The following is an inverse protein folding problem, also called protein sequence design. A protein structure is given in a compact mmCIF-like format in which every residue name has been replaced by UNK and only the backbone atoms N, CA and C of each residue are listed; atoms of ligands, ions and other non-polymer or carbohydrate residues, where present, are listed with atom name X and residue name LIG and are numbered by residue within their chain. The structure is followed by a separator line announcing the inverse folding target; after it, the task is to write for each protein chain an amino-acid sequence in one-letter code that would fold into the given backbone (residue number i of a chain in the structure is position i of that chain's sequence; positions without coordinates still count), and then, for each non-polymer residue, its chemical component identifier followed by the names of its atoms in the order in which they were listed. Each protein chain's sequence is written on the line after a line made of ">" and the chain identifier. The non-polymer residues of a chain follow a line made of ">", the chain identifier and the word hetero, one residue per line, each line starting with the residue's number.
data_IF_674404189341
#
_entry.id   IF_674404189341
#
_cell.length_a   1.000
_cell.length_b   1.000
_cell.length_c   1.000
_cell.angle_alpha   90.00
_cell.angle_beta   90.00
_cell.angle_gamma   90.00
#
_symmetry.space_group_name_H-M   'P 1'
#
loop_
_entity.id
_entity.type
_entity.pdbx_description
1 polymer ?
#
# COMPACT_ATOMS: atom_id res chain seq x y z
N UNK A 1 49.99 39.17 32.86
CA UNK A 1 48.60 38.22 33.19
C UNK A 1 47.51 38.73 32.42
N UNK A 2 47.34 39.76 31.68
CA UNK A 2 46.34 40.12 30.47
C UNK A 2 45.95 39.00 29.46
N UNK A 3 46.87 38.90 29.00
CA UNK A 3 46.47 38.03 27.85
C UNK A 3 45.95 36.67 28.07
N UNK A 4 46.50 35.92 29.16
CA UNK A 4 45.79 34.29 29.87
C UNK A 4 43.98 34.88 29.96
N UNK A 5 43.72 35.36 30.29
CA UNK A 5 42.30 35.73 30.98
C UNK A 5 41.51 35.61 29.39
N UNK A 6 41.72 36.37 28.20
CA UNK A 6 41.32 36.08 26.83
C UNK A 6 41.39 34.55 26.20
N UNK A 7 42.33 34.13 26.88
CA UNK A 7 42.59 32.39 26.33
C UNK A 7 40.89 31.41 27.31
N UNK A 8 41.28 32.02 28.39
CA UNK A 8 40.15 30.92 29.20
C UNK A 8 38.91 31.44 28.87
N UNK A 9 38.47 32.73 28.44
CA UNK A 9 37.23 33.31 28.42
C UNK A 9 37.14 32.65 27.05
N UNK A 10 37.74 32.73 25.95
CA UNK A 10 37.03 31.48 25.28
C UNK A 10 36.83 29.98 24.90
N UNK A 11 38.31 29.79 25.20
CA UNK A 11 37.71 28.34 26.14
C UNK A 11 36.37 28.15 26.53
N UNK A 12 36.25 28.86 27.52
CA UNK A 12 34.99 28.89 28.65
C UNK A 12 33.90 28.87 27.58
N UNK A 13 33.76 29.82 26.30
CA UNK A 13 32.97 29.70 25.36
C UNK A 13 32.71 29.28 24.73
N UNK A 14 33.82 28.24 24.32
CA UNK A 14 33.98 26.99 23.42
C UNK A 14 33.47 25.71 23.96
N UNK A 15 33.38 25.46 25.31
CA UNK A 15 33.27 24.16 26.33
C UNK A 15 31.86 24.67 26.49
N UNK A 16 31.13 25.27 26.13
CA UNK A 16 29.79 25.91 27.00
C UNK A 16 29.30 25.29 25.58
N UNK A 17 29.73 25.92 24.32
CA UNK A 17 28.84 25.74 22.87
C UNK A 17 29.25 24.30 22.16
N UNK A 18 29.93 23.58 23.01
CA UNK A 18 30.02 21.98 22.53
C UNK A 18 29.12 21.61 23.01
N UNK A 19 28.02 21.82 24.04
CA UNK A 19 27.32 20.92 24.90
C UNK A 19 26.21 20.37 23.88
N UNK A 20 25.91 20.83 22.87
CA UNK A 20 24.57 20.82 21.71
C UNK A 20 24.35 19.76 20.49
N UNK A 21 25.76 18.80 20.90
CA UNK A 21 26.38 17.56 20.14
C UNK A 21 24.64 16.87 20.55
N UNK A 22 23.55 16.21 19.87
CA UNK A 22 22.20 15.15 19.97
C UNK A 22 21.79 15.08 20.84
N UNK A 23 20.70 16.49 21.43
CA UNK A 23 19.48 15.83 22.00
C UNK A 23 19.07 14.70 21.07
N UNK A 24 19.37 13.37 21.50
CA UNK A 24 19.14 12.33 21.13
C UNK A 24 17.97 11.73 21.37
N UNK A 25 16.79 12.41 20.57
CA UNK A 25 15.52 12.51 20.75
C UNK A 25 15.33 11.07 20.03
N UNK A 26 16.32 10.16 19.54
CA UNK A 26 16.06 8.89 18.33
C UNK A 26 16.61 7.61 19.88
N UNK A 27 15.61 6.18 19.71
CA UNK A 27 16.00 5.16 19.92
C UNK A 27 17.44 4.72 20.19
N UNK A 28 18.17 5.45 19.16
CA UNK A 28 19.72 4.69 19.43
C UNK A 28 20.17 4.56 20.66
N UNK A 29 20.45 3.83 20.90
CA UNK A 29 21.60 3.52 21.96
C UNK A 29 20.89 2.83 23.41
N UNK A 30 19.30 2.74 23.06
CA UNK A 30 18.34 2.08 24.29
C UNK A 30 18.47 0.88 23.79
N UNK A 31 18.24 0.17 25.09
CA UNK A 31 18.31 -1.21 25.35
C UNK A 31 16.96 -1.98 24.63
N UNK A 32 16.82 -2.89 24.04
CA UNK A 32 15.43 -3.79 24.30
C UNK A 32 14.75 -4.50 25.23
N UNK A 33 14.33 -3.92 25.92
CA UNK A 33 13.89 -4.57 27.61
C UNK A 33 13.45 -6.05 27.71
N UNK A 34 12.40 -6.63 25.82
CA UNK A 34 11.39 -7.38 25.63
C UNK A 34 10.78 -7.22 24.44
N UNK A 35 10.37 -8.18 23.97
CA UNK A 35 9.86 -8.29 22.75
C UNK A 35 8.13 -9.19 23.30
N UNK A 36 7.01 -8.37 22.68
CA UNK A 36 5.70 -8.55 23.34
C UNK A 36 4.87 -8.45 21.98
N UNK A 37 3.97 -9.75 22.24
CA UNK A 37 3.18 -10.29 20.75
C UNK A 37 1.98 -9.62 21.53
N UNK A 38 1.62 -8.49 19.75
CA UNK A 38 0.43 -8.15 19.73
C UNK A 38 -1.01 -8.69 19.50
N UNK A 39 -2.41 -8.90 19.75
CA UNK A 39 -2.76 -9.65 19.47
C UNK A 39 -4.14 -8.78 19.39
N UNK A 40 -4.78 -9.45 18.23
CA UNK A 40 -5.99 -8.35 17.66
C UNK A 40 -7.08 -9.63 17.40
N UNK A 41 -8.08 -9.28 17.92
CA UNK A 41 -9.25 -10.61 17.92
C UNK A 41 -9.02 -12.26 18.26
N UNK A 42 -7.79 -12.16 18.97
CA UNK A 42 -7.33 -13.72 19.86
C UNK A 42 -6.07 -14.48 18.65
N UNK A 43 -5.81 -13.39 17.27
CA UNK A 43 -4.82 -13.80 16.68
C UNK A 43 -3.58 -13.20 16.52
N UNK A 44 -2.40 -13.70 16.60
CA UNK A 44 -1.35 -13.01 16.87
C UNK A 44 -1.11 -12.27 15.69
N UNK A 45 -0.70 -11.08 15.77
CA UNK A 45 -0.74 -9.93 14.65
C UNK A 45 1.26 -9.52 14.06
N UNK A 46 1.67 -9.56 15.75
CA UNK A 46 3.37 -9.08 15.54
C UNK A 46 3.14 -8.71 16.44
N UNK A 47 5.15 -8.91 16.36
CA UNK A 47 5.97 -8.93 17.62
C UNK A 47 6.34 -7.25 17.76
N UNK A 48 6.00 -6.66 19.10
CA UNK A 48 6.68 -5.03 19.81
C UNK A 48 7.70 -5.63 20.37
N UNK A 49 8.61 -4.42 19.85
CA UNK A 49 10.08 -4.48 20.74
C UNK A 49 9.63 -3.20 22.04
N UNK A 50 9.89 -3.64 23.08
CA UNK A 50 9.60 -2.50 24.45
C UNK A 50 10.99 -2.04 24.39
N UNK A 51 10.74 -1.11 24.31
CA UNK A 51 12.63 -0.16 24.73
C UNK A 51 12.00 0.88 25.49
N UNK A 52 12.79 0.98 26.49
CA UNK A 52 12.03 1.77 27.65
C UNK A 52 10.75 2.15 28.00
N UNK A 53 10.10 1.01 28.37
CA UNK A 53 8.83 0.88 29.12
C UNK A 53 7.83 1.03 27.87
N UNK A 54 8.24 1.69 26.48
CA UNK A 54 7.71 1.98 25.48
C UNK A 54 7.25 0.64 24.56
N UNK A 55 6.14 0.56 23.95
CA UNK A 55 5.94 -0.99 23.10
C UNK A 55 6.10 -0.01 21.76
N UNK A 56 7.14 -0.74 21.02
CA UNK A 56 7.53 -0.19 19.57
C UNK A 56 7.06 -0.90 18.60
N UNK A 57 5.86 -1.00 18.04
CA UNK A 57 5.03 -1.79 17.36
C UNK A 57 5.41 -1.21 15.79
N UNK A 58 5.30 -3.07 14.85
CA UNK A 58 5.41 -2.54 13.46
C UNK A 58 4.30 -1.95 12.95
N UNK A 59 4.24 -0.52 12.46
CA UNK A 59 3.50 0.77 12.12
C UNK A 59 2.20 -0.13 11.09
N UNK A 60 2.59 -0.74 10.18
CA UNK A 60 2.65 -1.58 9.15
C UNK A 60 1.10 -2.41 9.17
N UNK A 61 1.88 -3.21 10.24
CA UNK A 61 1.46 -4.21 11.14
C UNK A 61 -0.02 -3.96 11.77
N UNK A 62 0.34 -2.83 12.19
CA UNK A 62 -0.42 -2.33 13.48
C UNK A 62 -1.57 -1.67 12.51
N UNK A 63 -1.32 -1.09 11.03
CA UNK A 63 -2.40 -0.19 10.08
C UNK A 63 -3.38 -1.29 9.76
N UNK A 64 -2.85 -2.31 9.29
CA UNK A 64 -3.26 -3.40 8.53
C UNK A 64 -4.82 -4.17 9.54
N UNK A 65 -4.02 -4.30 10.88
CA UNK A 65 -4.92 -4.60 11.41
C UNK A 65 -5.73 -3.31 12.00
N UNK A 66 -5.45 -2.47 12.07
CA UNK A 66 -6.90 -0.90 12.48
C UNK A 66 -7.47 -0.84 11.54
N UNK A 67 -7.16 -1.31 10.10
CA UNK A 67 -7.75 -0.64 9.03
C UNK A 67 -7.27 0.46 8.60
N UNK A 68 -6.28 1.22 9.30
CA UNK A 68 -5.79 2.38 8.70
C UNK A 68 -5.08 2.96 7.61
N UNK A 69 -4.90 3.44 6.68
CA UNK A 69 -4.08 4.34 5.65
C UNK A 69 -3.16 4.41 5.51
N UNK A 70 -1.66 4.02 5.95
CA UNK A 70 -0.09 4.56 5.95
C UNK A 70 -0.25 5.10 4.19
N UNK A 71 0.29 6.19 4.16
CA UNK A 71 0.93 6.85 3.13
C UNK A 71 2.10 7.34 3.99
N UNK A 72 3.62 6.72 3.31
CA UNK A 72 4.68 7.10 3.36
C UNK A 72 5.33 8.62 2.62
N UNK A 73 5.85 9.83 2.95
CA UNK A 73 5.92 10.78 2.64
C UNK A 73 7.13 11.20 2.54
N UNK A 74 8.26 10.48 1.83
CA UNK A 74 9.75 10.60 2.70
C UNK A 74 10.15 10.28 3.98
N UNK A 75 10.71 11.03 4.86
CA UNK A 75 11.26 10.51 6.12
C UNK A 75 9.89 11.30 7.18
N UNK A 76 8.70 10.76 6.66
CA UNK A 76 7.58 11.06 7.61
C UNK A 76 6.45 10.65 7.15
N UNK A 77 5.85 9.33 8.32
CA UNK A 77 4.57 8.64 8.54
C UNK A 77 3.52 9.32 8.34
N UNK A 78 2.41 9.51 8.01
CA UNK A 78 1.40 10.20 7.83
C UNK A 78 0.61 8.96 8.54
N UNK A 79 -0.26 8.86 9.37
CA UNK A 79 -1.33 8.11 9.95
C UNK A 79 -2.72 9.37 9.81
N UNK A 80 -3.54 9.17 8.72
CA UNK A 80 -4.66 9.55 8.62
C UNK A 80 -5.15 8.45 9.08
N UNK A 81 -6.67 9.01 9.96
CA UNK A 81 -7.58 8.18 10.57
C UNK A 81 -8.06 7.63 8.85
N UNK A 82 -8.15 6.94 8.36
CA UNK A 82 -9.52 6.42 7.46
C UNK A 82 -10.39 7.57 8.08
N UNK A 83 -10.67 8.71 7.12
CA UNK A 83 -11.84 8.99 7.56
C UNK A 83 -12.40 8.14 6.58
N UNK A 84 -13.46 7.48 7.86
CA UNK A 84 -14.71 6.71 7.80
C UNK A 84 -15.57 7.92 6.98
N UNK A 85 -15.37 8.62 6.00
CA UNK A 85 -17.09 8.31 5.40
C UNK A 85 -17.87 7.21 5.63
N UNK A 86 -18.41 7.96 7.31
CA UNK A 86 -19.20 7.53 8.04
C UNK A 86 -20.35 6.88 7.10
N UNK A 87 -20.47 6.43 6.07
CA UNK A 87 -21.81 5.11 5.96
C UNK A 87 -21.83 4.63 7.07
N UNK A 88 -22.68 5.10 7.65
CA UNK A 88 -22.95 4.66 9.05
C UNK A 88 -24.00 3.45 8.50
N UNK A 89 -23.51 2.72 10.04
CA UNK A 89 -24.47 1.27 9.84
C UNK A 89 -26.14 1.93 10.73
N UNK A 90 -26.67 2.91 9.34
CA UNK A 90 -28.17 2.96 9.66
C UNK A 90 -29.15 3.26 7.90
N UNK A 91 -29.68 1.90 7.97
CA UNK A 91 -30.62 1.73 7.42
C UNK A 91 -31.22 2.40 6.50
N UNK A 92 -30.53 2.13 4.79
CA UNK A 92 -31.36 1.61 3.79
C UNK A 92 -30.96 1.29 2.76
N UNK A 93 -31.12 0.14 2.66
CA UNK A 93 -30.39 -0.01 1.29
C UNK A 93 -31.35 0.30 -0.16
N UNK A 94 -30.51 1.51 -0.36
CA UNK A 94 -30.62 2.50 -1.66
C UNK A 94 -29.01 2.67 -1.89
N UNK A 95 -28.22 2.04 -2.68
CA UNK A 95 -26.78 2.16 -3.51
C UNK A 95 -27.51 4.44 -4.49
N UNK A 96 -27.02 4.68 -3.76
CA UNK A 96 -26.99 6.39 -4.30
C UNK A 96 -26.63 5.98 -5.95
N UNK A 97 -27.60 6.84 -6.52
CA UNK A 97 -26.94 7.04 -8.37
C UNK A 97 -25.30 7.14 -8.16
N UNK A 98 -25.07 8.07 -7.33
CA UNK A 98 -23.08 8.84 -7.26
C UNK A 98 -22.68 7.78 -6.78
N UNK A 99 -23.06 6.88 -6.17
CA UNK A 99 -21.96 5.31 -6.04
C UNK A 99 -22.44 4.20 -7.12
N UNK A 100 -23.24 4.47 -7.24
CA UNK A 100 -23.69 3.30 -8.59
C UNK A 100 -22.51 3.55 -10.30
N UNK A 101 -22.65 5.18 -9.92
CA UNK A 101 -21.58 5.84 -11.22
C UNK A 101 -19.98 5.70 -11.30
N UNK A 102 -19.73 5.72 -9.27
CA UNK A 102 -18.05 5.69 -9.04
C UNK A 102 -18.11 4.27 -9.45
N UNK A 103 -18.81 3.17 -8.82
CA UNK A 103 -18.73 1.74 -9.21
C UNK A 103 -18.40 1.46 -10.83
N UNK A 104 -19.05 1.79 -11.72
CA UNK A 104 -19.18 1.96 -13.13
C UNK A 104 -17.80 2.53 -13.68
N UNK A 105 -17.72 3.50 -12.73
CA UNK A 105 -16.60 4.18 -13.56
C UNK A 105 -15.42 3.40 -13.46
N UNK A 106 -15.17 3.31 -11.88
CA UNK A 106 -13.82 2.20 -11.55
C UNK A 106 -13.85 1.14 -12.17
N UNK A 107 -14.80 -0.04 -12.93
CA UNK A 107 -15.25 -0.83 -13.63
C UNK A 107 -14.77 -1.09 -14.73
N UNK A 108 -15.09 0.31 -15.47
CA UNK A 108 -14.76 0.99 -17.19
C UNK A 108 -13.22 0.70 -17.21
N UNK A 109 -12.53 1.71 -15.95
CA UNK A 109 -11.42 1.47 -15.85
C UNK A 109 -10.42 0.65 -16.11
N UNK A 110 -10.83 -0.49 -15.09
CA UNK A 110 -10.40 -1.66 -14.94
C UNK A 110 -10.62 -2.28 -16.41
N UNK A 111 -11.48 -2.50 -16.78
CA UNK A 111 -11.95 -3.11 -17.99
C UNK A 111 -11.19 -2.82 -18.84
N UNK A 112 -11.04 -1.65 -19.36
CA UNK A 112 -9.99 -0.82 -20.52
C UNK A 112 -8.21 -1.20 -19.89
N UNK A 113 -7.92 -1.37 -18.84
CA UNK A 113 -6.51 -2.01 -18.42
C UNK A 113 -6.72 -3.20 -18.79
N UNK A 114 -7.01 -4.20 -18.68
CA UNK A 114 -7.35 -5.75 -18.72
C UNK A 114 -7.15 -5.76 -20.57
N UNK A 115 -7.93 -5.09 -20.78
CA UNK A 115 -8.06 -5.05 -22.56
C UNK A 115 -6.83 -4.59 -22.87
N UNK A 116 -5.91 -3.84 -22.23
CA UNK A 116 -4.85 -3.08 -22.59
C UNK A 116 -3.53 -4.17 -22.49
N UNK A 117 -3.83 -4.98 -21.31
CA UNK A 117 -2.91 -6.19 -20.97
C UNK A 117 -2.93 -6.95 -22.13
N UNK A 118 -4.47 -7.35 -22.31
CA UNK A 118 -4.34 -9.12 -23.36
C UNK A 118 -3.79 -8.01 -24.94
N UNK A 119 -4.25 -7.11 -25.01
CA UNK A 119 -4.02 -6.42 -26.71
C UNK A 119 -2.56 -6.47 -26.76
N UNK A 120 -1.34 -6.85 -25.62
CA UNK A 120 -0.27 -6.68 -25.43
C UNK A 120 -0.05 -8.00 -25.06
N UNK A 121 -0.44 -9.12 -24.66
CA UNK A 121 0.02 -10.32 -24.29
C UNK A 121 -0.59 -10.90 -25.89
N UNK A 122 -1.82 -10.62 -26.62
CA UNK A 122 -2.22 -11.05 -27.92
C UNK A 122 -1.02 -10.51 -28.98
N UNK A 123 -0.66 -9.48 -28.75
CA UNK A 123 0.56 -8.98 -29.80
C UNK A 123 1.96 -9.32 -29.64
N UNK A 124 2.45 -10.07 -28.64
CA UNK A 124 3.52 -10.79 -27.97
C UNK A 124 3.18 -12.09 -28.91
N UNK A 125 2.17 -12.67 -28.72
CA UNK A 125 1.54 -14.17 -29.11
C UNK A 125 2.38 -14.66 -30.23
N UNK A 126 2.50 -13.69 -31.16
CA UNK A 126 2.82 -14.52 -32.68
C UNK A 126 4.54 -14.80 -32.56
N UNK A 127 5.16 -13.83 -31.85
CA UNK A 127 6.53 -13.83 -31.59
C UNK A 127 6.83 -15.01 -30.62
N UNK A 128 6.02 -15.56 -29.77
CA UNK A 128 6.37 -16.40 -28.79
C UNK A 128 6.04 -17.91 -29.90
N UNK A 129 5.02 -17.52 -30.92
CA UNK A 129 4.56 -19.25 -31.00
C UNK A 129 5.38 -19.68 -32.45
N UNK A 130 6.37 -18.42 -33.11
CA UNK A 130 7.36 -18.44 -33.78
C UNK A 130 8.69 -18.97 -32.77
N UNK A 131 9.09 -18.39 -31.84
CA UNK A 131 9.78 -18.68 -30.87
C UNK A 131 9.95 -20.71 -30.04
N UNK A 132 8.56 -20.81 -29.67
CA UNK A 132 8.12 -22.29 -29.75
C UNK A 132 8.14 -23.46 -30.80
N UNK A 133 8.30 -22.64 -31.98
CA UNK A 133 8.25 -24.05 -33.22
C UNK A 133 9.54 -24.13 -33.26
N UNK A 134 10.40 -23.36 -32.69
CA UNK A 134 12.08 -23.81 -33.67
C UNK A 134 12.81 -23.87 -32.04
N UNK A 135 12.34 -23.68 -30.99
CA UNK A 135 12.54 -23.85 -29.58
C UNK A 135 12.59 -25.50 -28.76
N UNK A 136 12.98 -24.81 -27.34
CA UNK A 136 13.12 -26.23 -26.97
C UNK A 136 11.78 -26.26 -25.78
N UNK A 137 11.24 -27.63 -25.27
CA UNK A 137 9.97 -27.57 -24.18
C UNK A 137 9.53 -26.15 -23.45
N UNK A 138 10.43 -25.65 -23.09
CA UNK A 138 10.76 -24.33 -22.26
C UNK A 138 10.03 -23.41 -23.21
N UNK A 139 10.20 -23.24 -24.13
CA UNK A 139 9.31 -22.62 -25.18
C UNK A 139 8.29 -22.08 -25.47
N UNK A 140 7.81 -23.78 -25.82
CA UNK A 140 6.45 -24.42 -25.58
C UNK A 140 5.93 -24.19 -24.32
N UNK A 141 6.33 -24.51 -22.90
CA UNK A 141 5.42 -23.88 -21.61
C UNK A 141 5.43 -22.48 -21.62
N UNK A 142 5.92 -21.79 -22.12
CA UNK A 142 5.61 -20.40 -21.92
C UNK A 142 5.10 -19.88 -22.63
N UNK A 143 4.76 -20.74 -24.09
CA UNK A 143 3.78 -20.47 -25.17
C UNK A 143 2.43 -20.75 -24.37
N UNK A 144 2.30 -22.07 -23.82
CA UNK A 144 1.17 -22.86 -23.29
C UNK A 144 0.63 -21.98 -22.04
N UNK A 145 1.59 -21.36 -21.37
CA UNK A 145 1.59 -19.87 -19.84
C UNK A 145 1.02 -18.90 -20.53
N UNK A 146 1.42 -18.48 -21.36
CA UNK A 146 1.14 -16.71 -21.44
C UNK A 146 -0.68 -17.29 -22.57
N UNK A 147 -0.82 -18.56 -22.96
CA UNK A 147 -2.32 -18.75 -23.45
C UNK A 147 -3.11 -19.28 -22.84
N UNK A 148 -2.71 -19.76 -21.61
CA UNK A 148 -3.32 -19.93 -20.45
C UNK A 148 -4.03 -18.76 -19.38
N UNK A 149 -3.11 -17.31 -19.23
CA UNK A 149 -3.03 -16.48 -18.85
C UNK A 149 -4.01 -15.22 -19.94
N UNK A 150 -3.95 -15.64 -21.10
CA UNK A 150 -4.68 -14.80 -22.16
C UNK A 150 -6.60 -15.30 -21.94
N UNK A 151 -6.11 -16.59 -21.57
CA UNK A 151 -7.47 -17.19 -21.49
C UNK A 151 -8.37 -16.76 -20.06
N UNK A 152 -7.44 -16.71 -19.40
CA UNK A 152 -8.26 -16.32 -17.43
C UNK A 152 -8.17 -14.50 -18.22
N UNK A 153 -7.48 -13.86 -18.67
CA UNK A 153 -7.74 -12.27 -18.71
C UNK A 153 -8.54 -11.77 -20.19
N UNK A 154 -9.46 -13.19 -20.38
CA UNK A 154 -10.38 -12.98 -21.06
C UNK A 154 -11.70 -13.34 -20.36
N UNK A 155 -11.88 -14.52 -19.49
CA UNK A 155 -12.81 -15.17 -18.54
C UNK A 155 -12.58 -13.78 -17.99
N UNK A 156 -11.90 -13.02 -17.16
CA UNK A 156 -12.39 -11.83 -16.36
C UNK A 156 -12.61 -10.86 -16.80
N UNK A 157 -12.50 -10.60 -18.11
CA UNK A 157 -13.19 -9.16 -18.62
C UNK A 157 -14.47 -9.70 -18.96
N UNK A 158 -14.86 -10.68 -19.29
CA UNK A 158 -16.23 -11.04 -19.64
C UNK A 158 -17.14 -11.17 -18.07
N UNK A 159 -16.18 -10.96 -17.10
CA UNK A 159 -17.23 -10.86 -15.68
C UNK A 159 -17.16 -9.29 -15.60
N UNK A 160 -16.12 -8.23 -15.86
CA UNK A 160 -15.70 -7.40 -16.07
C UNK A 160 -17.71 -6.71 -16.68
N UNK A 161 -17.56 -7.32 -18.07
CA UNK A 161 -18.30 -6.82 -18.62
C UNK A 161 -20.29 -6.95 -18.30
N UNK A 162 -19.72 -8.18 -17.74
CA UNK A 162 -21.15 -8.27 -17.36
C UNK A 162 -21.34 -7.31 -16.21
N UNK A 163 -20.86 -7.19 -15.46
CA UNK A 163 -20.87 -6.30 -14.24
C UNK A 163 -21.14 -4.64 -14.27
N UNK A 164 -20.42 -4.33 -15.19
CA UNK A 164 -20.45 -3.05 -16.14
C UNK A 164 -22.05 -2.70 -16.38
N UNK A 165 -22.50 -4.36 -17.48
CA UNK A 165 -23.88 -3.93 -17.46
C UNK A 165 -25.07 -4.01 -16.56
N UNK A 166 -24.92 -4.83 -15.56
CA UNK A 166 -26.17 -4.47 -13.85
C UNK A 166 -26.19 -3.09 -13.70
N UNK A 167 -24.69 -2.60 -13.49
CA UNK A 167 -24.46 -1.09 -12.62
C UNK A 167 -25.32 -0.37 -14.25
N UNK A 168 -24.96 0.03 -15.36
CA UNK A 168 -25.54 0.43 -16.26
C UNK A 168 -27.47 0.18 -16.40
N UNK A 169 -27.77 -0.95 -16.15
CA UNK A 169 -28.97 -1.21 -15.71
C UNK A 169 -30.03 -0.82 -14.39
N UNK A 170 -28.99 -0.98 -13.27
CA UNK A 170 -29.58 -0.51 -12.30
C UNK A 170 -29.30 1.12 -12.11
N UNK A 171 -28.33 1.50 -12.85
CA UNK A 171 -28.56 3.32 -13.05
C UNK A 171 -29.84 3.68 -13.59
N UNK A 172 -30.46 3.14 -14.83
CA UNK A 172 -31.47 3.55 -15.72
C UNK A 172 -33.03 3.35 -14.95
N UNK A 173 -32.46 2.11 -14.01
CA UNK A 173 -33.75 1.72 -13.22
C UNK A 173 -34.30 3.23 -11.98
N UNK A 174 -33.10 4.04 -11.57
CA UNK A 174 -33.32 4.91 -10.96
C UNK A 174 -33.36 6.03 -11.74
N UNK A 175 -32.82 6.23 -13.20
CA UNK A 175 -33.76 7.62 -13.98
C UNK A 175 -35.00 7.73 -14.29
N UNK A 176 -36.17 6.87 -13.72
CA UNK A 176 -37.03 6.31 -14.44
C UNK A 176 -37.98 6.54 -13.23
#
# INVERSE_FOLDING_TARGET
>A
MKKFVCGVLVGVLLTAGGSAFAASTGLVGKKVQGVYAIMKDGKKLADAAVIDGAAYAPVRAVAEASGAVLTVEGRSIKMAEATIVNSSPDDSNKESKADLEKKLTIQKNLESLFEASLANLEGGLPSLEAGAAVGNERSKATLESVKAEIEKTKDSLVKFQAEIQRLEEALKLLDQ
#
